data_IF_736289496752
#
_entry.id   IF_736289496752
#
_cell.length_a   1.000
_cell.length_b   1.000
_cell.length_c   1.000
_cell.angle_alpha   90.00
_cell.angle_beta   90.00
_cell.angle_gamma   90.00
#
_symmetry.space_group_name_H-M   'P 1'
#
loop_
_entity.id
_entity.type
_entity.pdbx_description
1 polymer ?
#
# COMPACT_ATOMS: atom_id res chain seq x y z
N UNK A 1 1.05 -5.36 40.87
CA UNK A 1 1.35 -4.00 40.51
C UNK A 1 0.97 -4.28 38.54
N UNK A 2 -0.19 -4.08 38.53
CA UNK A 2 -0.73 -4.60 37.46
C UNK A 2 -0.49 -4.69 35.61
N UNK A 3 0.02 -6.38 35.17
CA UNK A 3 -0.05 -6.91 34.33
C UNK A 3 -1.57 -7.45 33.48
N UNK A 4 -2.17 -6.31 32.86
CA UNK A 4 -3.37 -6.54 32.36
C UNK A 4 -3.45 -5.25 31.61
N UNK A 5 -2.41 -5.30 30.41
CA UNK A 5 -3.55 -4.26 29.42
C UNK A 5 -2.61 -5.20 27.69
N UNK A 6 -2.36 -6.17 27.59
CA UNK A 6 -2.27 -6.99 26.48
C UNK A 6 -2.46 -7.84 25.49
N UNK A 7 -3.79 -8.13 25.89
CA UNK A 7 -4.27 -9.19 25.26
C UNK A 7 -5.52 -9.19 24.79
N UNK A 8 -5.59 -7.79 23.50
CA UNK A 8 -6.86 -7.85 22.90
C UNK A 8 -6.40 -7.22 21.51
N UNK A 9 -5.35 -7.34 20.82
CA UNK A 9 -4.80 -7.39 19.58
C UNK A 9 -4.95 -8.35 18.28
N UNK A 10 -5.20 -9.83 19.25
CA UNK A 10 -4.66 -11.01 18.08
C UNK A 10 -5.79 -11.28 17.56
N UNK A 11 -7.32 -10.53 17.81
CA UNK A 11 -8.10 -11.09 16.55
C UNK A 11 -8.96 -10.01 15.75
N UNK A 12 -8.10 -8.99 14.65
CA UNK A 12 -8.67 -8.23 13.81
C UNK A 12 -8.09 -8.37 12.76
N UNK A 13 -8.43 -9.17 12.34
CA UNK A 13 -8.56 -10.08 10.61
C UNK A 13 -9.99 -9.41 10.45
N UNK A 14 -10.00 -7.98 10.81
CA UNK A 14 -10.85 -7.01 9.60
C UNK A 14 -11.16 -7.44 8.21
N UNK A 15 -11.56 -7.98 7.34
CA UNK A 15 -11.73 -7.87 6.45
C UNK A 15 -12.63 -6.82 6.42
N UNK A 16 -12.03 -5.25 6.40
CA UNK A 16 -12.40 -3.90 5.99
C UNK A 16 -13.18 -3.87 4.48
N UNK A 17 -14.20 -4.33 4.45
CA UNK A 17 -15.18 -3.75 3.81
C UNK A 17 -15.11 -1.58 3.78
N UNK A 18 -15.29 -1.86 2.37
CA UNK A 18 -15.31 0.12 2.25
C UNK A 18 -16.29 0.45 3.09
N UNK A 19 -17.60 -0.23 3.55
CA UNK A 19 -18.32 0.56 4.24
C UNK A 19 -17.66 0.72 6.14
N UNK A 20 -16.45 0.06 6.11
CA UNK A 20 -16.31 -0.17 7.14
C UNK A 20 -14.84 1.39 7.40
N UNK A 21 -14.13 1.58 6.28
CA UNK A 21 -13.20 2.59 6.15
C UNK A 21 -13.87 4.14 6.46
N UNK A 22 -14.89 4.72 6.06
CA UNK A 22 -15.69 5.59 6.08
C UNK A 22 -16.18 5.60 8.44
N UNK A 23 -15.88 4.49 8.32
CA UNK A 23 -16.64 4.13 9.92
C UNK A 23 -15.48 4.79 10.66
N UNK A 24 -14.07 4.27 10.56
CA UNK A 24 -12.87 4.75 11.63
C UNK A 24 -12.00 5.67 11.31
N UNK A 25 -12.26 6.22 9.68
CA UNK A 25 -11.89 8.03 9.74
C UNK A 25 -12.84 8.96 10.16
N UNK A 26 -13.88 8.72 9.73
CA UNK A 26 -14.85 9.29 11.12
C UNK A 26 -14.96 9.37 12.44
N UNK A 27 -14.33 8.15 13.08
CA UNK A 27 -13.98 8.35 14.46
C UNK A 27 -12.45 9.30 15.00
N UNK A 28 -11.74 8.51 14.23
CA UNK A 28 -10.76 9.44 14.41
C UNK A 28 -10.45 10.91 14.24
N UNK A 29 -11.42 11.29 13.44
CA UNK A 29 -11.71 12.67 13.22
C UNK A 29 -12.49 13.30 14.18
N UNK A 30 -13.27 13.11 14.67
CA UNK A 30 -14.18 13.15 15.77
C UNK A 30 -13.38 13.10 17.06
N UNK A 31 -12.64 12.53 17.30
CA UNK A 31 -11.53 12.51 18.39
C UNK A 31 -10.39 13.54 18.37
N UNK A 32 -10.05 14.03 17.08
CA UNK A 32 -9.11 14.61 16.71
C UNK A 32 -9.52 16.17 16.72
N UNK A 33 -11.15 16.47 16.38
CA UNK A 33 -11.94 17.60 16.49
C UNK A 33 -12.14 18.08 18.35
N UNK A 34 -11.29 17.04 19.17
CA UNK A 34 -11.77 17.22 20.65
C UNK A 34 -10.50 17.49 21.22
N UNK A 35 -9.27 17.52 20.31
CA UNK A 35 -7.91 17.76 21.07
C UNK A 35 -8.07 19.32 20.98
N UNK A 36 -8.62 20.21 20.30
CA UNK A 36 -8.66 21.73 20.11
C UNK A 36 -7.60 21.99 18.87
N UNK A 37 -8.04 23.04 19.06
CA UNK A 37 -7.17 23.11 17.21
C UNK A 37 -5.25 24.03 17.84
N UNK A 38 -5.15 23.97 18.79
CA UNK A 38 -3.54 23.75 19.24
C UNK A 38 -2.95 23.15 19.91
N UNK A 39 -3.57 22.08 19.33
CA UNK A 39 -2.94 20.55 20.15
C UNK A 39 -1.37 20.22 19.02
N UNK A 40 -0.72 20.10 19.81
CA UNK A 40 0.46 19.81 18.93
C UNK A 40 0.55 18.61 18.16
N UNK A 41 0.95 18.41 16.61
CA UNK A 41 0.89 16.93 15.45
C UNK A 41 -0.56 17.29 15.35
N UNK A 42 -1.71 17.71 15.51
CA UNK A 42 -2.74 18.21 15.12
C UNK A 42 -3.02 17.93 14.06
N UNK A 43 -2.24 18.81 12.55
CA UNK A 43 -2.32 18.77 10.96
C UNK A 43 -1.28 17.74 10.57
N UNK A 44 -0.55 16.97 10.96
CA UNK A 44 -0.09 15.86 11.06
C UNK A 44 -0.82 14.89 11.17
N UNK A 45 -1.71 14.82 11.93
CA UNK A 45 -2.85 13.47 12.74
C UNK A 45 -3.58 13.66 11.75
N UNK A 46 -4.17 15.01 10.94
CA UNK A 46 -5.38 15.09 10.54
C UNK A 46 -4.91 14.72 9.05
N UNK A 47 -3.37 14.84 8.42
CA UNK A 47 -2.94 14.39 7.12
C UNK A 47 -2.98 13.40 7.23
N UNK A 48 -2.56 12.33 7.93
CA UNK A 48 -2.28 10.86 7.99
C UNK A 48 -3.90 10.75 8.20
N UNK A 49 -4.60 10.43 8.60
CA UNK A 49 -6.05 10.60 9.01
C UNK A 49 -6.67 10.13 7.28
N UNK A 50 -6.87 11.72 6.73
CA UNK A 50 -7.14 11.93 5.55
C UNK A 50 -6.32 10.84 4.37
N UNK A 51 -5.25 10.59 4.44
CA UNK A 51 -4.87 9.91 3.33
C UNK A 51 -4.43 8.43 3.59
N UNK A 52 -4.77 7.93 4.91
CA UNK A 52 -4.90 6.83 5.25
C UNK A 52 -5.84 5.40 4.64
N UNK A 53 -5.38 4.17 4.66
CA UNK A 53 -6.07 3.52 3.66
C UNK A 53 -6.30 2.44 4.06
N UNK A 54 -7.26 1.45 4.47
CA UNK A 54 -7.38 0.26 5.10
C UNK A 54 -6.98 -0.89 3.80
N UNK A 55 -7.43 -1.14 2.83
CA UNK A 55 -6.74 -1.46 1.94
C UNK A 55 -4.98 -2.17 1.97
N UNK A 56 -4.04 -0.92 2.72
CA UNK A 56 -3.04 -1.55 3.01
C UNK A 56 -2.90 -2.55 3.79
N UNK A 57 -2.39 -3.65 3.26
CA UNK A 57 -2.11 -4.99 4.30
C UNK A 57 -0.90 -5.19 5.02
N UNK A 58 0.18 -4.52 4.64
CA UNK A 58 1.58 -4.29 5.40
C UNK A 58 1.92 -2.88 5.83
N UNK A 59 3.02 -2.59 7.04
CA UNK A 59 3.57 -1.60 7.31
C UNK A 59 3.96 -1.09 6.13
N UNK A 60 4.69 -1.46 5.09
CA UNK A 60 5.78 -1.33 3.91
C UNK A 60 4.07 -0.65 3.18
N UNK A 61 3.36 -1.33 2.46
CA UNK A 61 2.43 -0.78 2.15
C UNK A 61 2.04 0.34 2.55
N UNK A 62 1.51 0.58 3.50
CA UNK A 62 1.34 1.93 4.16
C UNK A 62 2.17 2.94 4.08
N UNK A 63 3.59 2.34 4.10
CA UNK A 63 4.41 3.72 3.91
C UNK A 63 4.94 3.84 2.80
N UNK A 64 4.69 3.23 1.50
CA UNK A 64 4.78 3.24 0.02
C UNK A 64 3.43 4.23 -0.20
N UNK A 65 2.49 4.14 0.43
CA UNK A 65 1.32 5.05 0.11
C UNK A 65 1.60 6.26 0.86
N UNK A 66 2.00 6.64 2.11
CA UNK A 66 2.46 7.70 2.58
C UNK A 66 3.83 8.71 2.00
N UNK A 67 4.31 8.02 1.46
CA UNK A 67 5.45 8.71 0.45
C UNK A 67 5.52 8.90 -0.71
N UNK A 68 4.46 8.83 -1.71
CA UNK A 68 3.78 8.87 -2.65
C UNK A 68 2.36 10.00 -2.51
N UNK A 69 1.62 10.17 -1.57
CA UNK A 69 0.92 11.12 -0.95
C UNK A 69 1.58 12.18 -0.53
N UNK A 70 2.53 12.28 -0.48
CA UNK A 70 3.43 13.03 0.60
C UNK A 70 4.23 14.10 -0.60
N UNK A 71 4.41 13.49 -1.54
CA UNK A 71 4.74 13.80 -3.14
C UNK A 71 3.87 14.40 -3.82
N UNK A 72 2.62 14.57 -3.53
CA UNK A 72 1.46 15.42 -4.23
C UNK A 72 0.88 14.33 -5.52
N UNK A 73 1.43 12.85 -4.92
CA UNK A 73 1.21 11.88 -5.91
C UNK A 73 -0.53 11.09 -5.83
N UNK A 74 -1.31 11.85 -5.28
CA UNK A 74 -2.84 10.97 -5.26
C UNK A 74 -3.83 10.60 -6.12
N UNK A 75 -4.54 9.76 -5.55
CA UNK A 75 -5.70 9.07 -6.92
C UNK A 75 -5.32 7.78 -7.04
N UNK A 76 -4.29 7.44 -6.17
CA UNK A 76 -4.05 5.36 -6.21
C UNK A 76 -5.53 4.91 -5.72
N UNK A 77 -5.36 3.84 -5.43
CA UNK A 77 -6.49 2.70 -5.29
C UNK A 77 -5.49 2.13 -4.51
N UNK A 78 -5.85 0.94 -3.54
CA UNK A 78 -5.35 0.16 -2.66
C UNK A 78 -6.11 -1.35 -3.28
N UNK A 79 -4.93 -2.38 -3.17
CA UNK A 79 -5.82 -3.51 -3.48
C UNK A 79 -6.37 -3.73 -4.75
N UNK A 80 -6.04 -3.38 -5.85
CA UNK A 80 -6.72 -3.14 -7.15
C UNK A 80 -6.82 -4.74 -7.48
N UNK A 81 -7.93 -5.04 -7.88
CA UNK A 81 -8.12 -6.81 -8.20
C UNK A 81 -8.08 -6.36 -10.20
N UNK A 82 -7.26 -7.42 -10.31
CA UNK A 82 -7.22 -7.61 -12.10
C UNK A 82 -7.43 -8.49 -12.14
N UNK A 83 -8.04 -8.75 -13.08
CA UNK A 83 -8.66 -10.22 -13.76
C UNK A 83 -7.92 -10.45 -15.14
N UNK A 84 -7.31 -11.42 -15.21
CA UNK A 84 -6.78 -11.94 -16.41
C UNK A 84 -6.64 -13.79 -16.84
N UNK A 85 -6.52 -13.89 -17.97
CA UNK A 85 -6.41 -15.40 -18.40
C UNK A 85 -6.80 -16.58 -17.09
N UNK A 86 -8.18 -15.89 -16.91
CA UNK A 86 -9.12 -16.72 -15.50
C UNK A 86 -8.37 -16.96 -14.10
N UNK A 87 -7.41 -16.20 -13.73
CA UNK A 87 -6.85 -15.44 -12.67
C UNK A 87 -7.00 -14.60 -12.32
N UNK A 88 -7.33 -14.04 -10.86
CA UNK A 88 -7.68 -13.29 -10.10
C UNK A 88 -5.79 -12.72 -9.34
N UNK A 89 -5.26 -11.48 -9.71
CA UNK A 89 -4.29 -10.58 -9.05
C UNK A 89 -4.50 -9.45 -8.06
N UNK A 90 -4.24 -9.06 -7.29
CA UNK A 90 -4.36 -7.60 -6.40
C UNK A 90 -3.03 -7.14 -6.22
N UNK A 91 -2.69 -5.57 -6.99
CA UNK A 91 -1.71 -5.27 -6.94
C UNK A 91 -2.23 -3.66 -5.87
N UNK A 92 -1.16 -3.86 -4.94
CA UNK A 92 -1.15 -3.01 -3.50
C UNK A 92 -1.64 -1.97 -3.63
N UNK A 93 -1.18 -0.79 -4.75
CA UNK A 93 -1.27 0.53 -4.93
C UNK A 93 -1.29 0.54 -6.14
N UNK A 94 -1.89 1.40 -7.36
CA UNK A 94 -2.12 1.74 -7.97
C UNK A 94 -3.09 3.41 -8.79
N UNK A 95 -2.24 4.06 -9.81
CA UNK A 95 -2.79 4.43 -10.79
C UNK A 95 -3.58 4.21 -11.83
N UNK A 96 -4.86 3.43 -11.61
CA UNK A 96 -6.07 2.54 -12.73
C UNK A 96 -5.75 3.15 -13.89
N UNK A 97 -6.05 4.18 -14.20
CA UNK A 97 -6.43 5.36 -15.20
C UNK A 97 -4.62 5.17 -16.42
N UNK A 98 -3.59 4.89 -15.60
CA UNK A 98 -2.50 4.91 -16.56
C UNK A 98 -1.89 3.48 -16.47
N UNK A 99 -2.63 2.74 -15.57
CA UNK A 99 -1.87 1.29 -15.22
C UNK A 99 -0.93 1.04 -14.52
N UNK A 100 -0.25 2.16 -14.12
CA UNK A 100 1.08 1.95 -12.81
C UNK A 100 0.85 1.54 -11.97
N UNK A 101 1.06 0.65 -11.64
CA UNK A 101 1.04 -0.47 -10.25
C UNK A 101 2.17 -0.10 -9.51
N UNK A 102 2.40 -0.32 -8.01
CA UNK A 102 2.95 -0.30 -7.55
C UNK A 102 3.17 -1.63 -6.06
N UNK A 103 4.15 -2.24 -5.81
CA UNK A 103 3.63 -3.21 -5.08
C UNK A 103 4.85 -2.88 -4.20
N UNK A 104 4.45 -3.66 -2.86
CA UNK A 104 5.91 -3.60 -1.39
C UNK A 104 6.48 -5.07 -1.61
N UNK A 105 7.72 -5.39 -2.10
CA UNK A 105 8.48 -6.47 -1.74
C UNK A 105 9.19 -6.56 -0.53
N UNK A 106 8.32 -7.10 1.06
CA UNK A 106 8.97 -6.82 2.25
C UNK A 106 9.22 -7.93 2.49
N UNK A 107 10.04 -8.95 1.40
CA UNK A 107 10.69 -10.42 1.65
C UNK A 107 12.20 -10.24 1.72
N UNK A 108 12.55 -9.78 3.18
CA UNK A 108 13.63 -10.14 3.71
C UNK A 108 14.53 -11.37 3.05
N UNK A 109 15.55 -11.51 2.43
CA UNK A 109 16.02 -12.79 2.20
C UNK A 109 16.56 -13.92 2.88
N UNK A 110 15.30 -14.67 3.54
CA UNK A 110 15.53 -15.57 4.83
C UNK A 110 14.95 -17.41 4.48
N UNK A 111 16.47 -17.90 4.03
CA UNK A 111 16.00 -18.95 4.44
C UNK A 111 15.37 -20.20 3.77
N UNK A 112 14.53 -20.09 2.33
CA UNK A 112 14.08 -21.05 1.64
C UNK A 112 14.69 -21.73 1.25
N UNK A 113 14.28 -23.15 1.12
CA UNK A 113 15.23 -24.34 -0.09
C UNK A 113 15.27 -23.93 -1.39
N UNK A 114 15.85 -24.28 -2.21
CA UNK A 114 16.29 -23.40 -3.12
C UNK A 114 14.95 -24.40 -4.62
N UNK A 115 14.02 -25.33 -3.97
CA UNK A 115 12.98 -25.68 -4.97
C UNK A 115 11.94 -24.68 -4.57
N UNK A 116 11.68 -24.04 -3.51
CA UNK A 116 10.67 -23.78 -3.05
C UNK A 116 10.94 -21.78 -4.01
N UNK A 117 12.29 -21.76 -3.43
CA UNK A 117 12.24 -20.64 -4.26
C UNK A 117 11.76 -20.35 -5.90
N UNK A 118 12.13 -21.28 -6.40
CA UNK A 118 12.23 -21.76 -8.04
C UNK A 118 10.87 -21.71 -8.21
N UNK A 119 9.67 -22.51 -7.63
CA UNK A 119 8.46 -22.78 -7.88
C UNK A 119 7.92 -21.33 -7.43
N UNK A 120 8.45 -20.27 -6.83
CA UNK A 120 7.94 -18.95 -6.27
C UNK A 120 8.32 -18.07 -7.37
N UNK A 121 9.82 -17.68 -7.85
CA UNK A 121 9.73 -17.03 -8.89
C UNK A 121 9.29 -17.44 -10.42
N UNK A 122 8.82 -18.78 -10.56
CA UNK A 122 8.16 -18.83 -11.92
C UNK A 122 6.85 -18.94 -11.98
N UNK A 123 6.06 -18.78 -10.37
CA UNK A 123 4.95 -18.12 -10.37
C UNK A 123 4.67 -16.38 -10.69
N UNK A 124 5.98 -16.06 -9.70
CA UNK A 124 5.87 -14.45 -9.87
C UNK A 124 6.21 -14.05 -11.15
N UNK A 125 6.83 -14.44 -12.52
CA UNK A 125 7.20 -14.85 -13.59
C UNK A 125 5.63 -14.52 -14.26
N UNK A 126 4.82 -15.46 -14.15
CA UNK A 126 3.58 -15.81 -14.89
C UNK A 126 3.05 -14.48 -14.28
N UNK A 127 2.71 -14.59 -12.94
CA UNK A 127 2.46 -13.07 -12.82
C UNK A 127 2.06 -11.81 -13.12
N UNK A 128 3.54 -11.53 -13.56
CA UNK A 128 4.14 -10.40 -13.71
C UNK A 128 3.43 -10.14 -15.14
N UNK A 129 4.01 -11.48 -16.37
CA UNK A 129 3.42 -11.41 -17.51
C UNK A 129 1.84 -11.01 -17.85
N UNK A 130 1.03 -11.47 -17.37
CA UNK A 130 -0.32 -11.65 -17.43
C UNK A 130 -0.87 -9.76 -16.97
N UNK A 131 -0.07 -9.30 -15.71
CA UNK A 131 -0.03 -7.76 -15.61
C UNK A 131 0.30 -7.14 -17.12
N UNK A 132 1.21 -7.36 -17.24
CA UNK A 132 2.06 -6.61 -18.50
C UNK A 132 1.31 -6.74 -19.70
N UNK A 133 0.42 -7.96 -20.49
CA UNK A 133 -0.40 -8.68 -21.27
C UNK A 133 -1.93 -7.70 -20.80
N UNK A 134 -1.93 -7.38 -19.90
CA UNK A 134 -3.43 -6.19 -19.44
C UNK A 134 -2.60 -4.47 -19.37
N UNK A 135 -1.73 -4.42 -20.04
CA UNK A 135 -0.84 -3.08 -19.96
C UNK A 135 -0.32 -2.49 -19.42
N UNK A 136 -0.16 -3.36 -17.82
CA UNK A 136 0.26 -3.21 -16.42
C UNK A 136 1.38 -2.84 -16.69
N UNK A 137 1.66 -1.79 -15.84
CA UNK A 137 3.62 -1.61 -15.53
C UNK A 137 3.43 -1.47 -14.09
N UNK A 138 4.24 -2.26 -13.25
CA UNK A 138 4.43 -2.70 -11.91
C UNK A 138 5.86 -2.22 -11.57
N UNK A 139 5.74 -0.88 -10.48
CA UNK A 139 6.86 -0.64 -10.43
C UNK A 139 7.50 -1.80 -8.76
N UNK A 140 8.20 -2.36 -7.93
CA UNK A 140 8.36 -3.14 -6.95
C UNK A 140 8.98 -2.18 -6.01
N UNK A 141 8.88 -2.00 -4.86
CA UNK A 141 9.57 -1.57 -4.11
C UNK A 141 9.75 -1.98 -2.60
N UNK A 142 11.28 -2.37 -2.16
CA UNK A 142 11.16 -2.25 -0.84
C UNK A 142 11.70 -1.99 0.01
N UNK A 143 12.03 -2.66 1.23
CA UNK A 143 12.28 -1.22 2.19
C UNK A 143 13.65 -0.30 2.01
N UNK A 144 14.79 -0.81 0.84
CA UNK A 144 15.63 -0.07 0.39
C UNK A 144 15.21 1.40 -0.53
N UNK A 145 14.26 0.85 -0.76
CA UNK A 145 13.72 2.03 -1.82
C UNK A 145 12.91 3.22 -0.83
N UNK A 146 12.54 2.71 0.26
CA UNK A 146 11.71 3.61 1.00
C UNK A 146 12.71 4.03 2.10
N UNK A 147 13.95 3.92 1.90
CA UNK A 147 14.89 5.03 2.71
C UNK A 147 15.57 6.25 2.07
N UNK A 148 14.82 5.79 0.43
CA UNK A 148 15.46 6.70 -0.89
C UNK A 148 13.97 7.11 -1.61
N UNK A 149 13.41 8.06 -0.86
CA UNK A 149 11.50 7.93 -1.35
C UNK A 149 11.60 8.86 -2.66
N UNK A 150 12.78 10.04 -2.55
CA UNK A 150 12.75 10.61 -3.75
C UNK A 150 13.22 9.83 -4.76
N UNK A 151 14.24 8.88 -5.13
CA UNK A 151 13.67 7.98 -6.09
C UNK A 151 12.74 7.13 -6.56
N UNK A 152 12.12 6.74 -6.13
CA UNK A 152 10.93 5.90 -5.98
C UNK A 152 9.54 6.73 -6.21
N UNK A 153 9.92 7.96 -5.69
CA UNK A 153 8.70 9.16 -6.42
C UNK A 153 9.41 9.70 -7.90
N UNK A 154 10.80 9.79 -7.93
CA UNK A 154 10.85 10.22 -9.58
C UNK A 154 10.45 8.90 -10.89
N UNK A 155 10.76 7.89 -10.31
CA UNK A 155 10.46 6.59 -11.02
C UNK A 155 8.95 6.47 -11.37
N UNK A 156 8.32 6.81 -10.09
CA UNK A 156 6.30 7.20 -10.32
C UNK A 156 6.02 7.69 -11.14
N UNK A 157 6.65 8.98 -10.85
CA UNK A 157 6.38 10.06 -11.90
C UNK A 157 6.54 9.88 -13.55
N UNK A 158 8.12 9.15 -13.98
CA UNK A 158 8.59 8.54 -15.11
C UNK A 158 7.30 7.85 -15.61
N UNK A 159 6.97 6.63 -15.00
CA UNK A 159 6.43 6.06 -14.90
C UNK A 159 4.82 6.54 -15.82
N UNK A 160 4.20 7.36 -14.98
CA UNK A 160 3.00 8.00 -14.96
C UNK A 160 3.22 9.03 -16.28
N UNK A 161 3.96 9.87 -16.73
CA UNK A 161 4.40 10.88 -17.81
C UNK A 161 4.49 9.55 -18.86
N UNK A 162 4.97 8.42 -18.89
CA UNK A 162 4.99 7.45 -20.50
C UNK A 162 3.79 6.88 -20.44
N UNK A 163 3.04 7.37 -19.87
CA UNK A 163 1.56 6.62 -20.12
C UNK A 163 0.72 7.87 -20.77
N UNK A 164 1.05 9.04 -20.88
CA UNK A 164 0.07 10.30 -20.69
C UNK A 164 -0.13 10.27 -22.42
N UNK A 165 1.52 9.90 -23.17
CA UNK A 165 1.83 10.87 -24.04
C UNK A 165 1.69 8.96 -25.10
#
# INVERSE_FOLDING_TARGET
MNAHTYTHFDNFHMKASRNNEESWKFFLERELKQLGNRARGRSQAQWIITHADAGCASPGEARVLYELCAAGLTGMRTQVEVHTRGRRYFIDCAFTAEKVGIEFDGRAKYGDDARSIHASLSRERERQRHLEAEGWHIIRVGWHDLDHPDELIAQVRAALAARLG
#
